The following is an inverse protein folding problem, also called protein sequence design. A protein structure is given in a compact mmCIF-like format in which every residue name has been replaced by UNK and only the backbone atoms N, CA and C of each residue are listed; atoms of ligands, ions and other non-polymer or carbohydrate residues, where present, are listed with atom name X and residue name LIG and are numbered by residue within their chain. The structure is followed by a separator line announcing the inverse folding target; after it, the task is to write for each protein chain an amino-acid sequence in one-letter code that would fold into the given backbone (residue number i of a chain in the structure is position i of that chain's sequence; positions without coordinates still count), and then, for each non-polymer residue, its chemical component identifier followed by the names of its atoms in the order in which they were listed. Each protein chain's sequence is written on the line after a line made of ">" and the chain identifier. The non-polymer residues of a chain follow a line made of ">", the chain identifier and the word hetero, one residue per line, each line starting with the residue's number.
data_IF_331587100723
#
_entry.id   IF_331587100723
#
_cell.length_a   1.000
_cell.length_b   1.000
_cell.length_c   1.000
_cell.angle_alpha   90.00
_cell.angle_beta   90.00
_cell.angle_gamma   90.00
#
_symmetry.space_group_name_H-M   'P 1'
#
loop_
_entity.id
_entity.type
_entity.pdbx_description
1 polymer ?
#
# COMPACT_ATOMS: atom_id res chain seq x y z
N UNK A 1 -0.12 -9.56 16.25
CA UNK A 1 -0.61 -8.47 15.30
C UNK A 1 -0.64 -9.33 14.08
N UNK A 2 -1.82 -9.12 13.34
CA UNK A 2 -1.69 -10.16 11.52
C UNK A 2 -1.50 -9.27 10.73
N UNK A 3 -0.26 -9.58 9.94
CA UNK A 3 0.29 -8.05 9.14
C UNK A 3 -0.75 -7.71 7.96
N UNK A 4 -0.74 -6.30 7.71
CA UNK A 4 -1.66 -6.14 6.17
C UNK A 4 -0.92 -6.80 5.16
N UNK A 5 -1.49 -6.99 3.63
CA UNK A 5 -1.34 -7.31 2.85
C UNK A 5 -1.48 -6.17 1.70
N UNK A 6 -0.55 -6.13 1.19
CA UNK A 6 -0.46 -5.23 -0.06
C UNK A 6 -0.27 -5.83 -1.57
N UNK A 7 -0.54 -5.73 -2.57
CA UNK A 7 -0.48 -6.07 -3.62
C UNK A 7 -0.37 -4.81 -5.09
N UNK A 8 1.19 -4.92 -5.64
CA UNK A 8 1.38 -3.51 -6.01
C UNK A 8 1.59 -3.95 -7.53
N UNK A 9 1.01 -3.22 -9.01
CA UNK A 9 1.14 -3.31 -10.10
C UNK A 9 1.86 -2.27 -10.50
N UNK A 10 2.87 -2.19 -11.35
CA UNK A 10 3.81 -1.38 -11.36
C UNK A 10 4.08 -1.10 -13.32
N UNK A 11 3.80 0.37 -13.71
CA UNK A 11 3.93 0.61 -14.92
C UNK A 11 5.76 1.30 -14.86
N UNK A 12 6.70 0.74 -15.21
CA UNK A 12 8.32 1.40 -15.16
C UNK A 12 8.42 2.17 -16.70
N UNK A 13 8.99 3.22 -15.74
CA UNK A 13 8.99 4.98 -17.02
C UNK A 13 10.67 4.90 -16.74
N UNK A 14 11.93 4.56 -17.55
CA UNK A 14 12.71 5.33 -17.88
C UNK A 14 12.98 6.49 -18.44
N UNK A 15 13.12 7.65 -17.32
CA UNK A 15 13.62 8.58 -17.88
C UNK A 15 14.87 9.27 -18.31
N UNK A 16 15.80 9.02 -17.62
CA UNK A 16 17.10 9.15 -18.19
C UNK A 16 17.98 7.94 -17.80
N UNK A 17 19.31 7.37 -18.09
CA UNK A 17 20.31 6.90 -17.90
C UNK A 17 20.93 7.10 -16.30
N UNK A 18 20.18 6.59 -15.26
CA UNK A 18 20.03 6.41 -13.50
C UNK A 18 18.87 6.98 -13.53
N UNK A 19 17.79 7.32 -13.70
CA UNK A 19 16.32 7.64 -13.15
C UNK A 19 15.63 6.76 -12.87
N UNK A 20 14.67 6.02 -12.40
CA UNK A 20 14.07 4.61 -12.22
C UNK A 20 12.61 5.74 -12.04
N UNK A 21 11.77 5.55 -12.73
CA UNK A 21 10.21 6.05 -12.19
C UNK A 21 8.76 4.64 -12.49
N UNK A 22 8.57 4.48 -11.53
CA UNK A 22 7.81 3.14 -11.65
C UNK A 22 6.05 3.85 -10.37
N UNK A 23 5.14 3.80 -11.57
CA UNK A 23 4.03 4.34 -10.57
C UNK A 23 2.91 3.05 -11.48
N UNK A 24 2.19 3.11 -10.05
CA UNK A 24 0.53 2.01 -10.41
C UNK A 24 -0.24 1.73 -9.69
N UNK A 25 -1.39 1.14 -9.82
CA UNK A 25 -2.29 0.77 -8.83
C UNK A 25 -1.81 -0.21 -7.86
N UNK A 26 -2.30 0.12 -6.31
CA UNK A 26 -2.21 -0.50 -5.31
C UNK A 26 -3.42 -1.18 -4.68
N UNK A 27 -3.41 -2.30 -4.12
CA UNK A 27 -4.43 -2.88 -3.74
C UNK A 27 -4.25 -3.19 -2.32
N UNK A 28 -4.86 -2.96 -0.98
CA UNK A 28 -4.45 -3.28 0.48
C UNK A 28 -5.64 -3.95 1.14
N UNK A 29 -4.99 -4.85 2.03
CA UNK A 29 -5.95 -5.57 3.02
C UNK A 29 -5.42 -5.24 4.18
N UNK A 30 -6.75 -4.09 4.78
CA UNK A 30 -6.23 -4.02 6.41
C UNK A 30 -6.95 -5.31 7.52
N UNK A 31 -6.11 -5.27 8.80
CA UNK A 31 -6.95 -5.85 9.26
C UNK A 31 -6.64 -5.30 11.02
N UNK A 32 -7.28 -5.00 11.85
CA UNK A 32 -7.27 -4.66 12.63
C UNK A 32 -7.93 -5.10 14.00
N UNK A 33 -7.46 -5.49 15.23
CA UNK A 33 -8.27 -6.17 16.42
C UNK A 33 -7.87 -5.02 17.43
N UNK A 34 -9.23 -5.00 18.07
CA UNK A 34 -9.41 -3.84 19.52
C UNK A 34 -9.25 -4.96 20.65
N UNK A 35 -7.86 -4.62 20.93
CA UNK A 35 -7.58 -5.57 22.58
C UNK A 35 -8.97 -5.71 23.43
N UNK A 36 -9.16 -4.32 23.66
CA UNK A 36 -10.38 -3.98 24.81
C UNK A 36 -11.25 -4.66 24.64
N UNK A 37 -11.71 -4.08 23.55
CA UNK A 37 -13.45 -4.36 23.34
C UNK A 37 -13.76 -6.00 22.43
N UNK A 38 -12.64 -6.55 21.98
CA UNK A 38 -12.70 -7.50 21.61
C UNK A 38 -12.97 -7.43 19.61
N UNK A 39 -13.29 -6.32 19.65
CA UNK A 39 -13.73 -5.94 18.14
C UNK A 39 -13.04 -6.20 17.12
N UNK A 40 -13.56 -6.67 15.78
CA UNK A 40 -12.15 -6.62 14.74
C UNK A 40 -12.94 -6.08 13.82
N UNK A 41 -11.90 -5.49 12.96
CA UNK A 41 -11.99 -4.47 12.32
C UNK A 41 -11.09 -4.80 10.88
N UNK A 42 -12.10 -5.32 9.63
CA UNK A 42 -11.39 -5.77 8.31
C UNK A 42 -11.66 -4.69 7.27
N UNK A 43 -10.98 -4.36 6.66
CA UNK A 43 -10.54 -3.44 5.33
C UNK A 43 -9.87 -3.84 3.72
N UNK A 44 -10.54 -3.70 3.13
CA UNK A 44 -10.08 -3.96 1.47
C UNK A 44 -9.81 -1.94 1.56
N UNK A 45 -8.87 -1.24 0.61
CA UNK A 45 -7.89 -0.54 0.70
C UNK A 45 -7.79 -0.31 -1.03
N UNK A 46 -7.82 0.70 -1.59
CA UNK A 46 -7.05 0.50 -3.52
C UNK A 46 -6.41 1.83 -3.53
N UNK A 47 -5.59 2.03 -4.24
CA UNK A 47 -4.54 3.52 -3.80
C UNK A 47 -3.48 3.38 -5.14
N UNK A 48 -3.13 4.26 -5.28
CA UNK A 48 -1.37 4.63 -6.27
C UNK A 48 -0.13 4.37 -5.50
N UNK A 49 0.68 3.81 -5.69
CA UNK A 49 2.07 3.58 -5.29
C UNK A 49 2.88 4.64 -6.67
N UNK A 50 4.13 4.85 -6.35
CA UNK A 50 4.82 5.58 -6.68
C UNK A 50 6.43 5.16 -6.19
N UNK A 51 7.38 4.76 -6.71
CA UNK A 51 9.13 5.19 -6.65
C UNK A 51 9.68 5.44 -7.87
N UNK A 52 10.65 6.22 -6.86
CA UNK A 52 11.33 7.15 -8.02
C UNK A 52 12.87 7.01 -7.19
N UNK A 53 13.90 6.26 -8.43
CA UNK A 53 14.99 5.73 -8.19
C UNK A 53 15.98 6.67 -8.66
N UNK A 54 17.11 7.44 -7.67
CA UNK A 54 18.02 7.95 -8.87
C UNK A 54 19.80 7.64 -8.22
N UNK A 55 20.13 6.91 -8.89
CA UNK A 55 21.18 6.03 -8.46
C UNK A 55 21.03 5.10 -7.00
N UNK A 56 22.16 6.00 -5.96
CA UNK A 56 21.81 5.28 -4.71
C UNK A 56 20.89 5.44 -4.00
N UNK A 57 19.63 6.49 -4.11
CA UNK A 57 18.97 6.94 -3.42
C UNK A 57 17.42 6.52 -4.24
N UNK A 58 16.35 6.35 -3.08
CA UNK A 58 15.10 5.95 -3.37
C UNK A 58 14.24 6.24 -2.59
N UNK A 59 12.94 6.56 -3.26
CA UNK A 59 12.07 7.67 -2.33
C UNK A 59 10.61 6.67 -3.18
N UNK A 60 9.74 6.39 -2.13
CA UNK A 60 8.73 5.69 -2.35
C UNK A 60 7.38 6.44 -1.73
N UNK A 61 6.31 6.82 -2.17
CA UNK A 61 5.57 7.42 -2.49
C UNK A 61 3.90 6.67 -2.61
N UNK A 62 3.14 6.18 -1.07
CA UNK A 62 2.49 5.44 -1.48
C UNK A 62 1.07 5.98 -0.76
N UNK A 63 -0.51 6.35 -1.54
CA UNK A 63 -1.25 6.81 -1.62
C UNK A 63 -2.43 5.84 -1.79
N UNK A 64 -3.42 5.58 -0.28
CA UNK A 64 -4.14 4.76 -0.23
C UNK A 64 -5.31 4.80 0.17
N UNK A 65 -6.81 4.91 -0.49
CA UNK A 65 -7.86 4.59 0.72
C UNK A 65 -8.38 3.61 0.97
N UNK A 66 -8.38 3.15 2.35
CA UNK A 66 -8.97 1.77 3.23
C UNK A 66 -9.94 2.23 3.48
N UNK A 67 -11.58 0.93 3.50
CA UNK A 67 -12.36 1.47 4.36
C UNK A 67 -12.19 -0.05 5.36
N UNK A 68 -12.73 0.38 6.34
CA UNK A 68 -12.40 -0.31 7.59
C UNK A 68 -14.13 -0.68 7.93
N UNK A 69 -14.88 -2.07 7.66
CA UNK A 69 -15.98 -2.51 8.44
C UNK A 69 -15.75 -2.92 9.45
N UNK A 70 -16.92 -3.06 10.53
CA UNK A 70 -16.48 -4.24 11.38
C UNK A 70 -16.46 -5.71 10.78
N UNK A 71 -15.81 -6.33 11.39
CA UNK A 71 -15.90 -7.80 10.78
C UNK A 71 -16.44 -8.16 11.89
N UNK A 72 -18.16 -8.89 11.48
CA UNK A 72 -18.80 -10.04 12.35
C UNK A 72 -17.77 -10.55 12.68
N UNK A 73 -17.79 -11.02 14.51
CA UNK A 73 -17.14 -12.07 15.15
C UNK A 73 -17.25 -13.35 14.83
#
# INVERSE_FOLDING_TARGET
>A
MRPAAAAVLFVLGQAAPAQEITIGPQAVLASYREVVSGLRYAGFGFGGAMSVRFHKLSVDGVVTRVKLDTADG
#
